data_IF_375166640949
#
_entry.id   IF_375166640949
#
_cell.length_a   1.000
_cell.length_b   1.000
_cell.length_c   1.000
_cell.angle_alpha   90.00
_cell.angle_beta   90.00
_cell.angle_gamma   90.00
#
_symmetry.space_group_name_H-M   'P 1'
#
loop_
_entity.id
_entity.type
_entity.pdbx_description
1 polymer ?
#
# COMPACT_ATOMS: atom_id res chain seq x y z
N UNK A 1 6.99 4.12 -63.88
CA UNK A 1 8.08 3.68 -63.22
C UNK A 1 7.89 2.76 -62.20
N UNK A 2 7.11 1.63 -61.77
CA UNK A 2 6.95 0.65 -60.47
C UNK A 2 8.38 -0.53 -60.22
N UNK A 3 9.29 -0.37 -59.76
CA UNK A 3 10.37 -1.34 -59.08
C UNK A 3 9.28 -2.23 -58.17
N UNK A 4 9.04 -3.52 -58.55
CA UNK A 4 8.47 -4.34 -58.53
C UNK A 4 10.09 -5.42 -57.31
N UNK A 5 10.08 -5.13 -55.93
CA UNK A 5 11.15 -6.07 -55.12
C UNK A 5 10.37 -6.68 -54.41
N UNK A 6 10.68 -8.51 -55.18
CA UNK A 6 10.43 -9.21 -53.91
C UNK A 6 11.60 -9.91 -53.97
N UNK A 7 12.15 -11.02 -53.23
CA UNK A 7 11.65 -12.06 -52.72
C UNK A 7 12.31 -11.88 -51.28
N UNK A 8 11.48 -13.47 -50.59
CA UNK A 8 12.46 -14.59 -49.96
C UNK A 8 12.13 -15.05 -48.52
N UNK A 9 12.36 -15.76 -47.79
CA UNK A 9 12.64 -16.41 -46.88
C UNK A 9 11.58 -16.25 -45.67
N UNK A 10 10.58 -16.82 -45.42
CA UNK A 10 10.18 -17.77 -43.92
C UNK A 10 11.62 -18.37 -43.40
N UNK A 11 12.51 -17.43 -42.00
CA UNK A 11 13.27 -18.93 -40.74
C UNK A 11 12.46 -18.84 -40.20
N UNK A 12 11.31 -19.79 -39.92
CA UNK A 12 11.15 -20.71 -38.76
C UNK A 12 12.89 -20.72 -37.39
N UNK A 13 12.42 -20.09 -36.52
CA UNK A 13 13.28 -20.49 -35.11
C UNK A 13 12.89 -20.38 -34.23
N UNK A 14 12.66 -21.81 -33.74
CA UNK A 14 12.12 -22.70 -33.01
C UNK A 14 12.40 -21.81 -31.44
N UNK A 15 11.67 -22.00 -30.64
CA UNK A 15 11.50 -22.27 -28.88
C UNK A 15 12.89 -22.29 -27.89
N UNK A 16 12.51 -21.19 -27.63
CA UNK A 16 13.69 -21.12 -25.96
C UNK A 16 12.15 -20.85 -25.16
N UNK A 17 11.87 -22.00 -25.26
CA UNK A 17 11.00 -22.17 -23.79
C UNK A 17 12.08 -22.29 -22.50
N UNK A 18 12.68 -21.68 -21.99
CA UNK A 18 13.29 -21.47 -20.67
C UNK A 18 12.55 -21.97 -19.61
N UNK A 19 12.73 -23.00 -18.95
CA UNK A 19 12.07 -23.39 -17.60
C UNK A 19 12.18 -21.85 -16.64
N UNK A 20 11.12 -20.84 -16.44
CA UNK A 20 10.65 -19.90 -15.73
C UNK A 20 10.85 -20.53 -14.73
N UNK A 21 12.27 -20.45 -13.55
CA UNK A 21 12.31 -20.62 -12.23
C UNK A 21 11.66 -19.80 -11.51
N UNK A 22 10.57 -19.65 -11.27
CA UNK A 22 10.13 -18.62 -10.65
C UNK A 22 10.56 -19.02 -9.07
N UNK A 23 11.50 -18.77 -8.56
CA UNK A 23 11.74 -18.32 -7.36
C UNK A 23 10.88 -18.12 -6.63
N UNK A 24 10.07 -19.65 -5.65
CA UNK A 24 8.69 -19.47 -4.58
C UNK A 24 9.61 -18.59 -3.82
N UNK A 25 8.78 -17.51 -4.36
CA UNK A 25 8.78 -16.27 -2.99
C UNK A 25 8.36 -17.04 -1.74
N UNK A 26 9.38 -17.34 -0.99
CA UNK A 26 9.41 -17.82 0.70
C UNK A 26 8.66 -16.50 1.24
N UNK A 27 8.20 -15.16 0.87
CA UNK A 27 7.65 -14.19 1.44
C UNK A 27 6.09 -14.09 0.88
N UNK A 28 5.79 -15.38 0.38
CA UNK A 28 4.26 -15.53 0.18
C UNK A 28 3.36 -15.52 1.27
N UNK A 29 3.70 -14.66 2.42
CA UNK A 29 2.75 -14.25 3.62
C UNK A 29 2.30 -13.05 3.00
N UNK A 30 1.38 -13.41 1.42
CA UNK A 30 0.56 -12.28 1.27
C UNK A 30 -0.25 -11.90 2.10
N UNK A 31 -0.82 -10.24 2.41
CA UNK A 31 -1.51 -9.22 2.54
C UNK A 31 -2.42 -9.57 4.34
N UNK A 32 -2.69 -11.42 3.75
CA UNK A 32 -3.85 -12.09 4.89
C UNK A 32 -2.58 -12.68 6.20
N UNK A 33 -1.36 -12.63 6.26
CA UNK A 33 -0.66 -13.22 7.45
C UNK A 33 -0.71 -12.34 8.20
N UNK A 34 -0.73 -10.85 8.11
CA UNK A 34 -0.32 -9.76 9.39
C UNK A 34 -2.04 -9.65 10.24
N UNK A 35 -2.59 -10.57 9.41
CA UNK A 35 -4.20 -9.73 9.89
C UNK A 35 -4.79 -11.02 10.84
N UNK A 36 -4.06 -12.44 10.38
CA UNK A 36 -4.48 -13.64 11.43
C UNK A 36 -3.58 -13.14 12.38
N UNK A 37 -2.52 -12.68 12.17
CA UNK A 37 -1.97 -12.17 13.36
C UNK A 37 -1.88 -11.15 14.68
N UNK A 38 -2.80 -10.46 13.75
CA UNK A 38 -3.86 -9.75 14.81
C UNK A 38 -4.60 -10.21 15.74
N UNK A 39 -5.35 -11.25 14.84
CA UNK A 39 -6.77 -11.62 15.74
C UNK A 39 -6.07 -12.64 16.85
N UNK A 40 -5.22 -13.74 16.46
CA UNK A 40 -4.80 -14.17 17.47
C UNK A 40 -3.88 -13.24 18.70
N UNK A 41 -3.12 -12.48 18.17
CA UNK A 41 -2.71 -11.50 19.49
C UNK A 41 -4.27 -10.65 20.17
N UNK A 42 -4.89 -10.36 19.58
CA UNK A 42 -6.39 -9.74 20.49
C UNK A 42 -6.91 -10.54 20.87
N UNK A 43 -7.03 -12.25 20.75
CA UNK A 43 -7.80 -12.99 21.37
C UNK A 43 -9.26 -12.65 20.96
N UNK A 44 -9.49 -12.37 19.31
CA UNK A 44 -10.67 -12.12 19.00
C UNK A 44 -11.72 -12.89 18.82
N UNK A 45 -12.98 -12.60 19.78
CA UNK A 45 -13.99 -13.12 19.51
C UNK A 45 -14.78 -13.52 17.89
N UNK A 46 -14.76 -14.83 17.53
CA UNK A 46 -15.70 -15.18 16.05
C UNK A 46 -16.77 -14.17 15.46
N UNK A 47 -17.67 -13.65 16.50
CA UNK A 47 -18.17 -12.27 16.13
C UNK A 47 -18.08 -11.20 15.86
N UNK A 48 -16.75 -10.66 16.75
CA UNK A 48 -15.61 -9.46 16.33
C UNK A 48 -14.94 -9.66 15.50
N UNK A 49 -14.60 -11.07 14.65
CA UNK A 49 -13.32 -11.32 13.63
C UNK A 49 -14.60 -10.87 12.15
N UNK A 50 -15.98 -11.34 12.20
CA UNK A 50 -17.04 -11.38 11.34
C UNK A 50 -17.39 -9.93 11.05
N UNK A 51 -17.24 -8.99 12.04
CA UNK A 51 -17.49 -7.55 11.93
C UNK A 51 -15.93 -6.78 11.26
N UNK A 52 -15.27 -7.46 11.85
CA UNK A 52 -13.83 -6.81 11.19
C UNK A 52 -13.46 -7.35 9.61
N UNK A 53 -13.87 -8.49 9.37
CA UNK A 53 -14.19 -8.55 7.89
C UNK A 53 -14.89 -7.97 7.38
N UNK A 54 -16.59 -7.92 7.62
CA UNK A 54 -17.26 -6.87 7.14
C UNK A 54 -16.82 -5.75 6.70
N UNK A 55 -16.62 -4.81 7.81
CA UNK A 55 -15.60 -3.73 7.94
C UNK A 55 -14.32 -3.23 6.78
N UNK A 56 -13.98 -4.72 6.61
CA UNK A 56 -12.65 -4.47 5.36
C UNK A 56 -13.55 -4.63 4.19
N UNK A 57 -14.60 -5.26 3.98
CA UNK A 57 -15.03 -5.46 2.57
C UNK A 57 -15.72 -4.24 2.40
N UNK A 58 -15.70 -3.64 3.18
CA UNK A 58 -16.76 -2.36 2.68
C UNK A 58 -15.77 -1.02 2.31
N UNK A 59 -14.63 -0.81 3.08
CA UNK A 59 -13.80 -0.06 2.80
C UNK A 59 -12.54 -0.39 1.94
N UNK A 60 -12.67 -1.72 0.83
CA UNK A 60 -12.54 -1.92 0.02
C UNK A 60 -12.59 -0.78 -0.85
N UNK A 61 -13.69 -0.70 -1.33
CA UNK A 61 -13.76 0.25 -2.66
C UNK A 61 -14.13 1.70 -2.32
N UNK A 62 -13.97 2.51 -0.93
CA UNK A 62 -12.75 3.58 -0.75
C UNK A 62 -11.98 4.34 -1.28
N UNK A 63 -11.96 5.11 -1.43
CA UNK A 63 -10.61 5.89 -1.67
C UNK A 63 -9.76 5.53 -0.74
N UNK A 64 -8.32 5.35 -0.75
CA UNK A 64 -7.48 5.01 -0.06
C UNK A 64 -6.48 6.15 0.07
N UNK A 65 -5.60 6.19 1.18
CA UNK A 65 -4.86 7.48 0.87
C UNK A 65 -3.54 6.46 0.41
N UNK A 66 -2.71 7.29 -0.71
CA UNK A 66 -1.90 6.72 -1.58
C UNK A 66 -0.10 6.84 -0.96
N UNK A 67 0.07 5.98 -0.14
CA UNK A 67 1.35 6.57 0.54
C UNK A 67 2.72 6.22 -0.59
N UNK A 68 2.37 5.95 -1.70
CA UNK A 68 3.42 5.64 -3.10
C UNK A 68 3.40 7.81 -3.16
N UNK A 69 1.92 7.80 -3.77
CA UNK A 69 1.68 9.19 -4.02
C UNK A 69 2.45 10.27 -2.93
N UNK A 70 2.38 9.86 -1.79
CA UNK A 70 2.72 10.52 -0.87
C UNK A 70 4.76 11.05 -0.61
N UNK A 71 5.22 9.83 -1.07
CA UNK A 71 6.48 9.29 -0.83
C UNK A 71 6.55 10.09 -2.21
N UNK A 72 6.14 9.76 -3.28
CA UNK A 72 6.72 10.62 -4.74
C UNK A 72 6.51 12.81 -4.37
N UNK A 73 5.60 12.88 -4.05
CA UNK A 73 5.02 14.62 -3.55
C UNK A 73 6.42 15.15 -2.88
N UNK A 74 7.26 14.09 -1.73
CA UNK A 74 7.89 14.50 -1.12
C UNK A 74 9.50 14.24 -1.67
N UNK A 75 9.58 13.59 -2.57
CA UNK A 75 10.86 13.54 -3.22
C UNK A 75 10.99 14.38 -4.31
N UNK A 76 9.70 14.96 -5.03
CA UNK A 76 9.33 16.09 -5.96
C UNK A 76 9.35 17.24 -4.94
N UNK A 77 9.26 17.63 -3.91
CA UNK A 77 9.89 18.88 -3.12
C UNK A 77 10.87 19.11 -2.64
N UNK A 78 11.85 17.63 -2.80
CA UNK A 78 13.05 18.45 -2.75
C UNK A 78 13.91 18.57 -3.96
N UNK A 79 13.50 17.83 -4.98
CA UNK A 79 14.00 18.20 -6.96
C UNK A 79 13.60 19.45 -6.72
N UNK A 80 12.41 20.09 -6.65
CA UNK A 80 11.77 20.96 -6.61
C UNK A 80 13.03 22.40 -6.12
N UNK A 81 13.09 21.72 -4.70
CA UNK A 81 14.19 23.18 -4.34
C UNK A 81 15.45 22.72 -4.56
N UNK A 82 15.88 21.95 -4.77
CA UNK A 82 17.24 21.43 -5.32
C UNK A 82 17.12 22.38 -6.45
N UNK A 83 16.33 22.18 -7.07
CA UNK A 83 16.87 22.96 -8.74
C UNK A 83 16.11 24.00 -9.00
N UNK A 84 15.77 24.91 -7.67
CA UNK A 84 15.49 26.78 -7.88
C UNK A 84 14.14 27.07 -8.67
N UNK A 85 13.03 25.50 -7.87
CA UNK A 85 11.82 26.22 -8.52
C UNK A 85 11.53 27.14 -7.86
N UNK A 86 9.75 27.80 -8.86
CA UNK A 86 9.33 29.24 -7.92
C UNK A 86 8.74 29.00 -6.41
N UNK A 87 8.81 29.44 -5.76
CA UNK A 87 7.81 29.45 -4.28
C UNK A 87 6.41 29.02 -4.53
N UNK A 88 5.78 29.25 -5.43
CA UNK A 88 4.84 28.67 -5.48
C UNK A 88 4.71 27.25 -6.50
N UNK A 89 5.50 26.62 -7.27
CA UNK A 89 5.45 25.58 -7.69
C UNK A 89 5.72 24.40 -6.42
N UNK A 90 6.38 25.01 -5.67
CA UNK A 90 7.10 23.91 -4.32
C UNK A 90 5.86 24.40 -3.25
N UNK A 91 5.21 25.27 -2.78
CA UNK A 91 3.80 25.60 -2.37
C UNK A 91 2.64 24.74 -2.66
N UNK A 92 2.68 24.01 -4.02
CA UNK A 92 1.74 23.38 -4.99
C UNK A 92 1.87 22.02 -4.61
N UNK A 93 3.76 21.71 -4.50
CA UNK A 93 3.54 19.86 -4.03
C UNK A 93 3.41 20.23 -2.75
N UNK A 94 3.95 21.24 -1.73
CA UNK A 94 3.57 20.76 -0.43
C UNK A 94 1.65 20.95 -0.01
N UNK A 95 0.90 21.29 -0.81
CA UNK A 95 -0.43 21.59 -0.35
C UNK A 95 -0.72 20.30 -0.94
N UNK A 96 -0.27 19.58 -2.08
CA UNK A 96 -0.47 18.02 -2.78
C UNK A 96 -0.34 16.96 -1.46
N UNK A 97 1.06 17.37 -1.12
CA UNK A 97 1.08 16.78 -0.29
C UNK A 97 0.41 16.51 1.31
N UNK A 98 0.08 17.54 1.41
CA UNK A 98 -0.45 17.54 3.10
C UNK A 98 -1.83 17.42 2.61
N UNK A 99 -2.73 17.40 1.51
CA UNK A 99 -3.76 17.00 1.35
C UNK A 99 -3.57 15.47 1.59
N UNK A 100 -2.71 14.55 0.66
CA UNK A 100 -2.67 12.95 1.06
C UNK A 100 -2.30 12.08 2.37
N UNK A 101 -1.21 13.36 3.12
CA UNK A 101 -1.08 13.04 4.65
C UNK A 101 -2.74 13.31 5.26
N UNK A 102 -3.78 14.05 4.88
CA UNK A 102 -4.42 14.38 5.66
C UNK A 102 -5.45 13.17 5.32
N UNK A 103 -5.93 12.65 4.12
CA UNK A 103 -5.94 11.63 4.19
C UNK A 103 -5.60 10.24 5.10
N UNK A 104 -4.69 10.08 5.02
CA UNK A 104 -4.17 8.71 5.93
C UNK A 104 -4.20 9.48 7.39
N UNK A 105 -4.36 10.59 7.99
CA UNK A 105 -4.30 10.59 9.53
C UNK A 105 -5.71 10.11 9.85
N UNK A 106 -6.96 10.73 8.70
CA UNK A 106 -7.87 10.51 8.62
C UNK A 106 -8.47 8.84 8.99
N UNK A 107 -7.79 8.20 7.85
CA UNK A 107 -7.74 6.56 7.72
C UNK A 107 -7.19 6.09 8.97
N UNK A 108 -6.32 6.48 9.62
CA UNK A 108 -6.02 6.10 10.73
C UNK A 108 -7.02 6.33 11.71
N UNK A 109 -7.83 7.62 11.92
CA UNK A 109 -8.48 7.91 13.48
C UNK A 109 -9.59 6.99 13.10
N UNK A 110 -10.34 6.79 11.89
CA UNK A 110 -11.33 5.79 11.41
C UNK A 110 -11.25 4.71 11.71
N UNK A 111 -10.24 4.08 11.69
CA UNK A 111 -9.61 3.03 12.25
C UNK A 111 -9.35 2.71 13.51
N UNK A 112 -9.18 3.23 14.20
CA UNK A 112 -9.19 4.04 15.64
C UNK A 112 -10.26 3.76 16.36
N UNK A 113 -11.13 4.55 16.13
CA UNK A 113 -12.80 4.52 16.49
C UNK A 113 -13.06 3.47 16.12
N UNK A 114 -12.95 2.89 15.06
CA UNK A 114 -13.78 1.28 14.64
C UNK A 114 -12.81 -0.08 15.49
N UNK A 115 -11.70 0.10 15.66
CA UNK A 115 -11.11 -0.68 16.75
C UNK A 115 -11.56 -0.32 18.32
N UNK A 116 -11.83 0.68 18.77
CA UNK A 116 -12.17 0.89 19.83
C UNK A 116 -13.72 0.79 20.21
N UNK A 117 -14.86 0.71 19.14
CA UNK A 117 -15.96 0.13 19.40
C UNK A 117 -16.00 -1.68 19.11
N UNK A 118 -15.12 -2.05 18.42
CA UNK A 118 -15.28 -3.25 18.61
C UNK A 118 -14.37 -4.27 19.64
N UNK A 119 -13.05 -3.58 20.26
CA UNK A 119 -12.45 -4.09 21.20
C UNK A 119 -12.89 -3.95 22.38
N UNK A 120 -12.92 -4.88 23.33
CA UNK A 120 -13.27 -4.90 24.94
C UNK A 120 -12.00 -3.68 25.44
N UNK A 121 -11.85 -3.54 26.65
CA UNK A 121 -10.68 -2.66 27.70
C UNK A 121 -9.86 -3.64 27.55
N UNK A 122 -9.30 -4.77 27.96
CA UNK A 122 -7.84 -5.43 27.82
C UNK A 122 -7.84 -5.44 26.38
N UNK A 123 -8.26 -6.00 25.07
CA UNK A 123 -8.03 -5.88 24.10
C UNK A 123 -7.46 -4.44 23.33
N UNK A 124 -8.69 -3.49 23.90
CA UNK A 124 -8.04 -2.10 23.52
C UNK A 124 -6.19 -1.56 24.09
N UNK A 125 -6.16 -1.95 25.63
CA UNK A 125 -4.79 -2.08 26.32
C UNK A 125 -3.40 -2.81 24.84
N UNK A 126 -3.87 -4.14 24.69
CA UNK A 126 -3.27 -4.89 24.18
C UNK A 126 -3.03 -4.39 22.20
N UNK A 127 -3.82 -3.72 21.73
CA UNK A 127 -3.61 -3.23 20.97
C UNK A 127 -2.91 -1.35 20.25
N UNK A 128 -2.88 -0.85 21.70
CA UNK A 128 -2.23 0.37 22.13
C UNK A 128 -0.71 -0.13 22.17
N UNK A 129 -0.11 -1.26 22.82
CA UNK A 129 1.02 -1.56 22.88
C UNK A 129 1.52 -2.31 21.57
N UNK A 130 0.63 -3.31 21.14
CA UNK A 130 1.34 -3.09 19.76
C UNK A 130 1.74 -2.07 18.87
N UNK A 131 0.92 -0.86 18.63
CA UNK A 131 0.89 0.03 18.04
C UNK A 131 2.22 0.85 18.20
N UNK A 132 2.70 0.82 19.58
CA UNK A 132 3.85 1.47 19.98
C UNK A 132 5.48 0.61 19.33
N UNK A 133 4.81 -0.85 19.59
CA UNK A 133 6.08 -1.70 19.13
C UNK A 133 6.28 -1.45 17.48
N UNK A 134 5.45 -1.01 16.80
CA UNK A 134 5.57 -1.33 15.21
C UNK A 134 6.06 0.61 14.80
N UNK A 135 6.09 1.23 15.45
CA UNK A 135 6.56 2.82 15.58
C UNK A 135 8.08 2.91 15.89
N UNK A 136 8.59 2.10 16.51
CA UNK A 136 9.90 1.72 16.99
C UNK A 136 10.63 0.80 15.87
N UNK A 137 9.75 0.07 15.72
CA UNK A 137 10.79 -0.80 14.17
C UNK A 137 10.94 -0.28 12.46
N UNK A 138 9.93 1.34 12.42
CA UNK A 138 9.80 1.74 11.26
C UNK A 138 11.08 2.71 11.23
N UNK A 139 11.51 3.46 12.69
CA UNK A 139 12.59 4.32 12.72
C UNK A 139 14.04 3.82 13.07
#
# INVERSE_FOLDING_TARGET
MKKISLPFMALLVLCLSGPAHSYGDKNAQGKGGKFREIMKQLDLTQEQIETLKEHRKTNKTKEKPDWKKAKQLKEDIKVAFINGASDEQIKDLNSKLQAEQEKMKEARFSKMIFMKNLLNQEQRKKFMEMKKDRRHKED
#
